data_IF_387701546890
#
_entry.id   IF_387701546890
#
_cell.length_a   1.000
_cell.length_b   1.000
_cell.length_c   1.000
_cell.angle_alpha   90.00
_cell.angle_beta   90.00
_cell.angle_gamma   90.00
#
_symmetry.space_group_name_H-M   'P 1'
#
loop_
_entity.id
_entity.type
_entity.pdbx_description
1 polymer ?
#
# COMPACT_ATOMS: atom_id res chain seq x y z
N UNK A 1 -40.99 -39.99 51.33
CA UNK A 1 -40.01 -39.17 50.95
C UNK A 1 -39.53 -39.37 49.81
N UNK A 2 -39.99 -38.10 49.18
CA UNK A 2 -39.64 -38.15 47.65
C UNK A 2 -38.71 -37.17 47.53
N UNK A 3 -37.54 -37.23 47.60
CA UNK A 3 -36.81 -35.58 46.92
C UNK A 3 -37.16 -35.22 45.73
N UNK A 4 -37.36 -33.85 45.74
CA UNK A 4 -37.60 -33.25 44.31
C UNK A 4 -36.32 -32.63 44.31
N UNK A 5 -35.99 -33.81 43.11
CA UNK A 5 -34.58 -32.97 42.24
C UNK A 5 -34.91 -31.93 41.23
N UNK A 6 -34.23 -30.45 41.57
CA UNK A 6 -34.62 -29.88 40.71
C UNK A 6 -33.50 -29.38 40.36
N UNK A 7 -33.65 -29.84 38.66
CA UNK A 7 -32.39 -30.27 37.70
C UNK A 7 -32.12 -28.23 37.40
N UNK A 8 -30.65 -28.19 38.02
CA UNK A 8 -29.88 -26.91 38.34
C UNK A 8 -30.93 -25.71 36.90
N UNK A 9 -30.84 -24.67 37.48
CA UNK A 9 -31.65 -23.02 36.40
C UNK A 9 -30.28 -22.99 35.50
N UNK A 10 -28.93 -24.15 35.13
CA UNK A 10 -27.87 -23.67 34.22
C UNK A 10 -28.14 -23.97 33.01
N UNK A 11 -29.38 -24.81 32.79
CA UNK A 11 -29.68 -25.15 31.49
C UNK A 11 -30.01 -24.09 30.91
N UNK A 12 -29.36 -22.97 30.38
CA UNK A 12 -29.74 -21.81 29.50
C UNK A 12 -29.91 -22.25 28.37
N UNK A 13 -30.97 -22.19 27.52
CA UNK A 13 -31.48 -22.91 26.44
C UNK A 13 -30.72 -21.86 25.45
N UNK A 14 -29.73 -22.60 24.65
CA UNK A 14 -29.20 -21.98 23.70
C UNK A 14 -30.67 -21.87 22.43
N UNK A 15 -31.04 -21.03 22.29
CA UNK A 15 -32.13 -20.71 21.13
C UNK A 15 -31.92 -22.06 20.22
N UNK A 16 -31.88 -22.98 19.69
CA UNK A 16 -32.17 -23.88 18.83
C UNK A 16 -31.72 -23.02 17.57
N UNK A 17 -32.16 -22.31 16.89
CA UNK A 17 -31.61 -21.30 15.78
C UNK A 17 -31.15 -20.32 15.95
N UNK A 18 -29.71 -20.20 15.70
CA UNK A 18 -28.98 -19.16 15.60
C UNK A 18 -29.59 -17.97 15.26
N UNK A 19 -29.50 -16.80 15.37
CA UNK A 19 -29.68 -15.50 14.94
C UNK A 19 -28.98 -14.93 14.15
N UNK A 20 -29.44 -15.14 12.60
CA UNK A 20 -28.51 -14.81 11.43
C UNK A 20 -27.71 -13.41 11.60
N UNK A 21 -28.77 -12.88 12.06
CA UNK A 21 -28.14 -11.61 11.95
C UNK A 21 -26.77 -11.12 12.94
N UNK A 22 -26.95 -11.46 13.89
CA UNK A 22 -26.22 -12.07 15.11
C UNK A 22 -24.89 -12.58 14.74
N UNK A 23 -25.27 -13.97 14.06
CA UNK A 23 -24.12 -14.64 13.86
C UNK A 23 -22.79 -13.85 12.26
N UNK A 24 -23.74 -13.10 11.34
CA UNK A 24 -23.35 -12.60 10.03
C UNK A 24 -22.56 -11.38 10.73
N UNK A 25 -23.10 -10.49 12.11
CA UNK A 25 -22.04 -9.75 12.62
C UNK A 25 -20.75 -10.06 13.28
N UNK A 26 -21.18 -11.39 14.23
CA UNK A 26 -19.64 -12.27 14.66
C UNK A 26 -18.97 -12.58 13.64
N UNK A 27 -19.36 -12.88 12.64
CA UNK A 27 -18.34 -13.49 11.70
C UNK A 27 -17.84 -11.86 10.91
N UNK A 28 -18.79 -10.46 10.79
CA UNK A 28 -18.11 -9.91 9.97
C UNK A 28 -16.99 -8.97 11.27
N UNK A 29 -16.87 -9.27 12.36
CA UNK A 29 -16.05 -8.98 13.94
C UNK A 29 -14.84 -9.47 13.81
N UNK A 30 -15.10 -11.01 13.71
CA UNK A 30 -13.95 -12.13 13.39
C UNK A 30 -12.89 -11.83 12.22
N UNK A 31 -13.80 -11.31 11.20
CA UNK A 31 -12.93 -11.25 9.70
C UNK A 31 -12.20 -9.79 10.00
N UNK A 32 -12.79 -8.90 10.36
CA UNK A 32 -12.18 -7.69 10.44
C UNK A 32 -10.99 -7.87 11.91
N UNK A 33 -11.02 -8.77 12.29
CA UNK A 33 -10.02 -8.81 13.33
C UNK A 33 -9.01 -9.65 13.12
N UNK A 34 -8.92 -10.65 12.54
CA UNK A 34 -8.44 -11.34 11.32
C UNK A 34 -7.69 -10.19 9.92
N UNK A 35 -8.30 -9.92 9.66
CA UNK A 35 -7.67 -8.91 8.79
C UNK A 35 -6.59 -7.67 9.13
N UNK A 36 -7.02 -7.18 10.05
CA UNK A 36 -6.57 -5.94 11.18
C UNK A 36 -5.03 -7.24 11.28
N UNK A 37 -5.26 -7.94 12.26
CA UNK A 37 -4.08 -8.69 12.35
C UNK A 37 -3.11 -9.14 11.17
N UNK A 38 -3.24 -9.49 10.44
CA UNK A 38 -2.66 -10.00 8.94
C UNK A 38 -2.19 -8.77 8.47
N UNK A 39 -3.03 -7.72 8.48
CA UNK A 39 -2.74 -6.20 7.59
C UNK A 39 -1.44 -5.77 8.72
N UNK A 40 -1.57 -5.78 9.94
CA UNK A 40 -0.50 -5.08 10.77
C UNK A 40 0.76 -6.19 11.23
N UNK A 41 0.59 -7.31 10.83
CA UNK A 41 1.89 -8.31 10.89
C UNK A 41 2.52 -8.42 9.10
N UNK A 42 2.06 -7.67 8.36
CA UNK A 42 2.68 -7.42 7.22
C UNK A 42 3.12 -6.56 6.95
N UNK A 43 2.55 -5.20 7.35
CA UNK A 43 3.52 -3.74 7.89
C UNK A 43 4.33 -3.61 8.95
N UNK A 44 4.41 -4.56 9.93
CA UNK A 44 5.90 -5.02 10.62
C UNK A 44 6.83 -5.86 10.10
N UNK A 45 6.42 -6.47 9.10
CA UNK A 45 7.41 -7.40 8.50
C UNK A 45 8.71 -6.99 7.34
N UNK A 46 7.43 -5.81 6.66
CA UNK A 46 8.22 -5.32 5.44
C UNK A 46 7.98 -3.39 5.73
N UNK A 47 9.09 -3.27 5.11
CA UNK A 47 9.52 -2.11 5.12
C UNK A 47 8.35 -1.23 3.65
N UNK A 48 8.25 -1.91 2.62
CA UNK A 48 7.60 -1.22 1.45
C UNK A 48 6.05 -1.84 1.24
N UNK A 49 5.15 -1.24 1.25
CA UNK A 49 3.97 -1.85 -0.01
C UNK A 49 3.76 -0.95 -0.93
N UNK A 50 2.75 -1.86 -1.98
CA UNK A 50 2.54 -1.37 -3.22
C UNK A 50 0.79 -1.25 -3.43
N UNK A 51 0.20 -0.45 -4.24
CA UNK A 51 -0.92 -0.56 -4.08
C UNK A 51 -1.13 -0.47 -5.88
N UNK A 52 -2.03 -1.35 -6.24
CA UNK A 52 -2.60 -2.07 -7.74
C UNK A 52 -3.60 -1.93 -8.04
N UNK A 53 -3.91 -1.45 -9.22
CA UNK A 53 -5.55 -1.68 -9.86
C UNK A 53 -5.41 -2.19 -10.63
N UNK A 54 -6.20 -3.40 -10.73
CA UNK A 54 -6.72 -4.64 -11.82
C UNK A 54 -7.50 -3.93 -12.56
N UNK A 55 -7.83 -3.65 -13.55
CA UNK A 55 -8.73 -3.76 -14.62
C UNK A 55 -8.59 -4.59 -15.45
N UNK A 56 -10.13 -5.14 -15.65
CA UNK A 56 -10.64 -6.20 -16.79
C UNK A 56 -11.61 -5.65 -17.68
N UNK A 57 -10.66 -5.43 -19.04
CA UNK A 57 -11.64 -4.87 -20.12
C UNK A 57 -12.66 -6.04 -20.50
N UNK A 58 -12.57 -7.25 -20.09
CA UNK A 58 -13.88 -8.06 -20.25
C UNK A 58 -13.98 -9.24 -19.01
N UNK A 59 -15.46 -8.56 -18.37
CA UNK A 59 -15.97 -9.46 -17.23
C UNK A 59 -16.38 -10.67 -17.09
N UNK A 60 -15.92 -11.51 -18.51
CA UNK A 60 -16.56 -12.88 -18.45
C UNK A 60 -15.34 -13.96 -18.34
N UNK A 61 -14.29 -13.59 -18.59
CA UNK A 61 -12.85 -14.14 -18.67
C UNK A 61 -12.62 -14.51 -17.23
N UNK A 62 -12.80 -16.39 -16.57
CA UNK A 62 -12.36 -16.59 -15.95
C UNK A 62 -10.70 -16.41 -15.89
N UNK A 63 -10.13 -15.78 -15.18
CA UNK A 63 -8.57 -15.63 -15.36
C UNK A 63 -7.83 -16.13 -13.95
N UNK A 64 -6.64 -16.96 -14.13
CA UNK A 64 -5.52 -17.04 -13.40
C UNK A 64 -4.82 -16.43 -12.45
N UNK A 65 -5.79 -15.02 -11.74
CA UNK A 65 -4.81 -14.64 -11.09
C UNK A 65 -3.48 -14.75 -10.00
N UNK A 66 -3.28 -16.23 -10.39
CA UNK A 66 -1.83 -16.42 -9.70
C UNK A 66 -1.09 -16.40 -10.72
N UNK A 67 -1.29 -16.62 -12.34
CA UNK A 67 -0.60 -16.38 -13.10
C UNK A 67 0.10 -14.97 -13.61
N UNK A 68 -0.80 -14.16 -13.46
CA UNK A 68 -0.70 -12.38 -13.66
C UNK A 68 -0.09 -12.35 -12.71
N UNK A 69 -0.46 -12.33 -11.17
CA UNK A 69 0.41 -11.93 -10.01
C UNK A 69 1.97 -12.60 -10.08
N UNK A 70 1.94 -13.89 -10.68
CA UNK A 70 3.68 -14.69 -11.11
C UNK A 70 4.46 -13.52 -11.53
N UNK A 71 3.51 -13.77 -13.00
CA UNK A 71 4.80 -13.14 -14.08
C UNK A 71 4.76 -11.68 -13.54
N UNK A 72 4.00 -10.71 -13.15
CA UNK A 72 4.37 -9.63 -12.27
C UNK A 72 5.05 -9.16 -11.07
N UNK A 73 5.30 -10.48 -10.21
CA UNK A 73 6.14 -10.15 -9.52
C UNK A 73 7.63 -10.41 -9.70
N UNK A 74 7.11 -11.38 -10.53
CA UNK A 74 8.99 -12.15 -11.07
C UNK A 74 9.48 -10.75 -12.12
N UNK A 75 8.91 -10.08 -12.89
CA UNK A 75 9.59 -8.75 -13.35
C UNK A 75 9.33 -7.73 -12.47
N UNK A 76 9.26 -7.65 -11.13
CA UNK A 76 9.90 -6.69 -10.05
C UNK A 76 11.39 -7.12 -10.05
N UNK A 77 12.06 -5.71 -9.30
CA UNK A 77 12.83 -5.91 -8.02
C UNK A 77 13.09 -6.53 -7.20
N UNK A 78 13.68 -8.02 -7.04
CA UNK A 78 13.16 -8.99 -5.48
C UNK A 78 12.01 -9.46 -5.21
N UNK A 79 11.56 -9.85 -4.54
CA UNK A 79 10.61 -11.06 -3.72
C UNK A 79 9.55 -10.26 -3.59
N UNK A 80 8.39 -9.57 -4.55
CA UNK A 80 7.09 -9.16 -3.92
C UNK A 80 6.03 -10.23 -3.44
N UNK A 81 5.94 -9.87 -1.92
CA UNK A 81 4.57 -10.83 -1.85
C UNK A 81 3.19 -10.10 -1.90
N UNK A 82 2.44 -10.30 -3.07
CA UNK A 82 1.32 -9.45 -3.61
C UNK A 82 0.29 -10.40 -2.56
N UNK A 83 -0.98 -9.85 -2.43
CA UNK A 83 -2.10 -10.22 -1.34
C UNK A 83 -3.30 -10.68 -2.75
N UNK A 84 -3.72 -12.12 -2.91
CA UNK A 84 -4.49 -12.62 -3.82
C UNK A 84 -5.70 -11.99 -4.11
N UNK A 85 -6.76 -11.41 -2.37
CA UNK A 85 -7.57 -11.31 -2.63
C UNK A 85 -7.76 -9.40 -2.61
N UNK A 86 -8.87 -8.90 -2.93
CA UNK A 86 -8.81 -7.37 -3.06
C UNK A 86 -8.31 -6.87 -1.41
N UNK A 87 -7.79 -5.70 -1.25
CA UNK A 87 -7.52 -5.04 -0.45
C UNK A 87 -8.98 -4.52 0.80
N UNK A 88 -9.17 -5.08 1.53
CA UNK A 88 -10.14 -4.04 2.52
C UNK A 88 -9.78 -2.81 3.33
N UNK A 89 -10.01 -1.86 2.13
CA UNK A 89 -9.17 -0.44 2.34
C UNK A 89 -9.58 0.32 3.53
N UNK A 90 -11.07 0.07 4.31
CA UNK A 90 -11.00 0.44 5.55
C UNK A 90 -10.47 0.18 6.95
N UNK A 91 -10.02 -1.25 6.91
CA UNK A 91 -9.37 -1.96 7.26
C UNK A 91 -8.02 -1.73 7.61
N UNK A 92 -7.57 -1.55 6.61
CA UNK A 92 -5.88 -1.00 5.95
C UNK A 92 -5.40 0.15 6.26
N UNK A 93 -6.21 1.16 6.08
CA UNK A 93 -6.29 2.45 6.07
C UNK A 93 -6.03 2.38 7.91
N UNK A 94 -6.86 1.98 8.33
CA UNK A 94 -7.16 1.93 9.81
C UNK A 94 -5.65 1.48 10.68
N UNK A 95 -5.15 0.06 10.11
CA UNK A 95 -3.65 -0.07 10.25
C UNK A 95 -2.66 0.57 9.68
N UNK A 96 -2.39 1.39 9.21
CA UNK A 96 -1.54 2.59 8.57
C UNK A 96 -1.66 3.62 9.66
N UNK A 97 -2.98 4.04 9.46
CA UNK A 97 -3.34 5.51 10.27
C UNK A 97 -4.76 5.89 10.47
N UNK A 98 -5.48 5.65 11.77
CA UNK A 98 -6.72 5.65 11.87
C UNK A 98 -7.53 7.25 11.54
N UNK A 99 -6.69 8.24 10.90
CA UNK A 99 -6.65 9.23 10.55
C UNK A 99 -7.13 9.32 9.14
N UNK A 100 -5.77 8.72 8.62
CA UNK A 100 -6.71 8.05 7.09
C UNK A 100 -7.59 7.26 6.54
N UNK A 101 -8.15 6.84 7.70
CA UNK A 101 -9.67 6.18 7.27
C UNK A 101 -10.80 7.45 7.56
N UNK A 102 -10.54 8.29 8.17
CA UNK A 102 -11.58 9.22 7.91
C UNK A 102 -11.62 10.19 6.57
N UNK A 103 -10.36 10.25 6.00
CA UNK A 103 -9.94 11.03 4.37
C UNK A 103 -11.76 10.34 3.49
N UNK A 104 -12.20 11.08 2.61
CA UNK A 104 -13.17 10.17 1.81
C UNK A 104 -12.60 9.40 1.15
N UNK A 105 -13.51 8.11 1.13
CA UNK A 105 -13.19 6.76 0.20
C UNK A 105 -13.35 6.71 -0.92
N UNK A 106 -13.11 8.39 -1.44
CA UNK A 106 -13.15 8.64 -2.99
C UNK A 106 -12.29 7.82 -3.79
N UNK A 107 -11.02 7.58 -3.31
CA UNK A 107 -9.54 7.63 -4.03
C UNK A 107 -8.74 6.25 -4.25
N UNK A 108 -9.77 5.08 -3.62
CA UNK A 108 -9.65 3.66 -3.58
C UNK A 108 -10.09 3.16 -4.72
N UNK A 109 -10.22 2.97 -5.73
CA UNK A 109 -10.48 2.19 -6.61
C UNK A 109 -11.47 1.12 -6.21
N UNK A 110 -12.55 0.44 -7.14
CA UNK A 110 -12.98 -1.13 -6.03
C UNK A 110 -12.32 -2.27 -6.51
N UNK A 111 -11.11 -2.34 -7.25
CA UNK A 111 -10.39 -3.53 -7.26
C UNK A 111 -9.01 -3.73 -7.18
N UNK A 112 -8.64 -2.42 -5.73
CA UNK A 112 -7.19 -2.20 -5.24
C UNK A 112 -6.49 -3.87 -4.59
N UNK A 113 -5.55 -4.47 -5.45
CA UNK A 113 -4.39 -4.99 -4.58
C UNK A 113 -3.39 -4.86 -4.08
N UNK A 114 -3.06 -5.35 -3.06
CA UNK A 114 -1.48 -4.51 -2.27
C UNK A 114 -0.71 -5.85 -2.23
N UNK A 115 0.92 -5.22 -2.44
CA UNK A 115 2.08 -6.08 -2.73
C UNK A 115 3.05 -5.63 -1.56
N UNK A 116 3.83 -6.50 -0.99
CA UNK A 116 4.48 -6.27 0.08
C UNK A 116 6.20 -6.51 -0.06
N UNK A 117 7.25 -5.72 0.46
CA UNK A 117 8.43 -6.17 -0.15
C UNK A 117 9.23 -5.09 1.14
N UNK A 118 10.45 -5.83 1.16
CA UNK A 118 11.49 -6.06 2.27
C UNK A 118 12.52 -4.89 1.39
N UNK A 119 12.74 -4.06 1.32
CA UNK A 119 14.13 -3.59 0.61
C UNK A 119 15.45 -2.73 1.57
N UNK A 120 16.56 -3.13 1.25
CA UNK A 120 17.97 -2.51 1.89
C UNK A 120 17.58 -1.10 1.19
N UNK A 121 17.96 -1.18 0.01
CA UNK A 121 18.55 0.01 -0.74
C UNK A 121 17.31 1.32 -1.48
N UNK A 122 17.32 2.11 -1.91
CA UNK A 122 16.30 3.03 -2.95
C UNK A 122 16.14 2.53 -4.02
N UNK A 123 16.91 2.27 -4.69
CA UNK A 123 17.43 1.80 -5.80
C UNK A 123 16.34 0.79 -6.02
N UNK A 124 16.13 -0.36 -5.69
CA UNK A 124 15.31 -1.63 -5.31
C UNK A 124 13.89 -1.27 -5.63
N UNK A 125 13.20 0.15 -5.34
CA UNK A 125 12.06 0.68 -5.25
C UNK A 125 12.31 1.48 -6.80
N UNK A 126 13.20 1.26 -7.56
CA UNK A 126 13.36 2.00 -9.08
C UNK A 126 11.91 1.04 -9.64
N UNK A 127 11.07 2.26 -10.22
CA UNK A 127 9.66 1.98 -10.77
C UNK A 127 9.34 2.14 -12.06
N UNK A 128 10.41 1.07 -12.69
CA UNK A 128 10.32 1.57 -14.41
C UNK A 128 9.00 0.79 -15.34
N UNK A 129 9.22 1.03 -16.60
CA UNK A 129 7.81 0.70 -17.39
C UNK A 129 7.30 -0.82 -17.14
N UNK A 130 8.20 -1.60 -16.74
CA UNK A 130 7.40 -2.92 -16.61
C UNK A 130 6.19 -2.76 -15.03
N UNK A 131 6.84 -1.63 -14.68
CA UNK A 131 5.51 -1.53 -13.35
C UNK A 131 4.31 -0.15 -13.84
N UNK A 132 4.44 0.27 -15.00
CA UNK A 132 3.27 1.20 -15.32
C UNK A 132 2.29 0.12 -16.49
N UNK A 133 2.77 -0.69 -17.20
CA UNK A 133 1.08 -1.43 -17.94
C UNK A 133 2.34 -2.92 -17.63
N UNK A 134 1.95 -3.90 -16.98
CA UNK A 134 1.58 -4.95 -16.93
C UNK A 134 -0.02 -5.30 -17.75
N UNK A 135 0.19 -5.60 -18.91
CA UNK A 135 -1.25 -6.22 -19.50
C UNK A 135 -0.65 -7.47 -19.78
N UNK A 136 -1.57 -8.49 -19.25
CA UNK A 136 -1.86 -9.71 -19.54
C UNK A 136 -3.33 -10.27 -20.37
N UNK A 137 -2.81 -10.18 -21.24
CA UNK A 137 -4.33 -10.10 -22.25
C UNK A 137 -5.35 -8.99 -22.09
N UNK A 138 -6.68 -8.93 -21.81
CA UNK A 138 -7.84 -7.86 -21.42
C UNK A 138 -6.97 -7.57 -20.37
N UNK A 139 -6.16 -7.60 -19.67
CA UNK A 139 -6.19 -7.16 -18.14
C UNK A 139 -5.10 -6.23 -18.08
N UNK A 140 -5.13 -5.20 -17.26
CA UNK A 140 -4.24 -4.15 -17.08
C UNK A 140 -3.75 -3.99 -15.29
N UNK A 141 -2.90 -4.24 -15.13
CA UNK A 141 -2.27 -3.71 -13.77
C UNK A 141 -1.61 -2.94 -13.60
N UNK A 142 -2.14 -1.46 -12.92
CA UNK A 142 -1.53 -0.08 -12.96
C UNK A 142 -0.99 -0.04 -11.96
N UNK A 143 -0.14 0.56 -11.23
CA UNK A 143 0.15 0.87 -9.97
C UNK A 143 -0.40 2.42 -9.79
N UNK A 144 -1.09 2.26 -8.36
CA UNK A 144 -1.99 3.35 -7.35
C UNK A 144 -1.14 4.01 -6.40
N UNK A 145 -0.93 3.45 -5.91
CA UNK A 145 0.39 3.73 -4.98
C UNK A 145 1.96 3.45 -4.59
N UNK A 146 3.05 3.72 -3.82
CA UNK A 146 3.64 3.10 -3.06
C UNK A 146 3.92 3.30 -1.88
N UNK A 147 3.94 3.00 -0.58
CA UNK A 147 4.59 3.21 0.93
C UNK A 147 5.46 2.48 1.49
N UNK A 148 6.14 3.65 1.78
CA UNK A 148 7.79 3.29 2.22
C UNK A 148 7.35 3.89 3.91
N UNK A 149 8.19 2.93 4.74
CA UNK A 149 8.35 3.13 6.52
C UNK A 149 9.54 3.91 6.52
N UNK A 150 9.21 4.61 7.74
CA UNK A 150 10.05 5.65 8.00
C UNK A 150 10.35 5.16 9.14
N UNK A 151 9.80 4.43 9.84
CA UNK A 151 10.37 4.06 11.23
C UNK A 151 10.61 2.45 11.03
N UNK A 152 11.82 2.37 11.36
CA UNK A 152 12.25 0.97 10.99
C UNK A 152 13.45 0.63 11.46
N UNK A 153 13.72 -0.90 11.75
CA UNK A 153 14.83 -1.80 12.50
C UNK A 153 15.63 -1.84 11.22
N UNK A 154 15.03 -1.40 10.18
CA UNK A 154 15.57 -1.91 8.41
C UNK A 154 15.52 -0.20 7.71
N UNK A 155 16.45 0.69 8.31
CA UNK A 155 16.90 1.84 7.58
C UNK A 155 16.90 1.19 5.89
N UNK A 156 16.17 2.18 5.31
CA UNK A 156 16.49 2.27 3.60
C UNK A 156 17.24 3.18 3.14
N UNK A 157 18.54 2.80 2.76
CA UNK A 157 19.81 3.75 2.27
C UNK A 157 18.78 4.55 1.11
N UNK A 158 19.52 6.16 1.15
CA UNK A 158 19.10 6.70 0.65
C UNK A 158 17.84 7.37 0.38
N UNK A 159 16.86 7.13 1.52
CA UNK A 159 15.92 7.83 1.93
C UNK A 159 15.93 8.82 2.78
N UNK A 160 17.11 9.01 3.59
CA UNK A 160 16.91 10.27 4.21
C UNK A 160 17.69 11.16 3.17
N UNK A 161 17.69 11.17 1.73
CA UNK A 161 17.94 12.47 1.02
C UNK A 161 16.67 12.59 0.25
N UNK A 162 15.37 11.90 0.68
CA UNK A 162 14.12 12.64 -0.11
C UNK A 162 13.75 13.48 0.77
N UNK A 163 13.67 13.84 1.97
CA UNK A 163 13.19 14.70 3.10
C UNK A 163 14.17 15.99 2.90
N UNK A 164 15.21 16.35 2.46
CA UNK A 164 15.56 17.34 2.04
C UNK A 164 15.66 17.59 0.60
N UNK A 165 14.97 16.98 -0.06
CA UNK A 165 14.78 17.02 -2.16
C UNK A 165 13.33 17.53 -2.16
N UNK A 166 12.69 17.08 -1.04
CA UNK A 166 11.00 17.61 -0.83
C UNK A 166 10.70 19.35 -0.25
N UNK A 167 11.62 19.34 0.80
CA UNK A 167 11.93 20.52 1.76
C UNK A 167 12.57 21.86 0.77
N UNK A 168 13.55 21.43 0.22
CA UNK A 168 14.65 22.10 -1.19
C UNK A 168 13.21 22.57 -1.90
N UNK A 169 11.80 22.36 -2.01
CA UNK A 169 11.30 22.19 -3.04
C UNK A 169 9.84 23.10 -2.31
N UNK A 170 9.66 22.99 -0.92
CA UNK A 170 8.73 23.05 -0.40
C UNK A 170 8.00 24.77 -0.55
N UNK A 171 8.66 25.09 -0.66
CA UNK A 171 8.74 26.95 -1.33
C UNK A 171 7.83 27.88 -2.63
N UNK A 172 8.05 26.58 -3.43
CA UNK A 172 7.87 26.84 -4.50
C UNK A 172 6.71 25.72 -5.33
N UNK A 173 6.14 25.16 -3.86
CA UNK A 173 4.95 24.44 -4.65
C UNK A 173 3.65 24.84 -3.78
N UNK A 174 3.28 25.82 -3.16
CA UNK A 174 1.69 26.17 -3.28
C UNK A 174 0.96 25.90 -4.13
N UNK A 175 0.87 25.81 -5.28
CA UNK A 175 -0.07 25.83 -6.63
C UNK A 175 0.37 25.21 -7.75
N UNK A 176 1.84 24.00 -7.66
CA UNK A 176 2.07 23.61 -9.23
C UNK A 176 2.41 22.30 -8.63
N UNK A 177 1.56 21.37 -9.00
CA UNK A 177 2.16 19.59 -8.77
C UNK A 177 2.85 19.21 -9.66
N UNK A 178 4.22 18.84 -9.76
CA UNK A 178 4.65 18.22 -10.69
C UNK A 178 5.84 18.43 -11.43
N UNK A 179 5.50 19.39 -12.43
CA UNK A 179 6.25 20.10 -13.43
C UNK A 179 7.34 20.91 -13.14
N UNK A 180 7.32 21.23 -11.90
CA UNK A 180 8.68 22.14 -11.47
C UNK A 180 9.36 21.26 -10.43
N UNK A 181 9.41 19.98 -10.54
CA UNK A 181 10.73 19.06 -9.65
C UNK A 181 11.49 18.73 -10.82
N UNK A 182 10.33 18.78 -12.15
CA UNK A 182 11.26 18.20 -13.45
C UNK A 182 12.29 19.07 -14.00
N UNK A 183 11.58 20.46 -13.75
CA UNK A 183 12.46 21.31 -13.75
C UNK A 183 13.67 21.74 -13.33
N UNK A 184 13.57 21.21 -12.07
CA UNK A 184 14.99 21.43 -10.83
C UNK A 184 16.32 20.22 -11.44
N UNK A 185 15.52 19.23 -11.06
CA UNK A 185 15.98 17.97 -11.19
C UNK A 185 17.04 18.34 -12.73
N UNK A 186 16.09 19.11 -13.71
CA UNK A 186 17.37 19.27 -14.89
C UNK A 186 18.27 20.88 -14.87
N UNK A 187 18.21 21.36 -13.84
CA UNK A 187 19.21 22.68 -13.76
C UNK A 187 20.67 22.55 -12.96
N UNK A 188 20.72 21.54 -12.12
CA UNK A 188 22.12 21.15 -10.92
C UNK A 188 22.89 19.75 -11.71
N UNK A 189 22.85 19.70 -13.21
CA UNK A 189 24.38 18.58 -13.61
C UNK A 189 25.19 19.01 -13.51
N UNK A 190 25.83 20.29 -12.64
CA UNK A 190 27.19 20.89 -12.68
C UNK A 190 27.80 20.81 -11.64
N UNK A 191 27.24 21.08 -10.36
CA UNK A 191 27.66 20.99 -9.25
C UNK A 191 27.62 19.85 -7.85
N UNK A 192 28.87 18.52 -8.00
CA UNK A 192 28.55 18.59 -6.87
C UNK A 192 29.79 17.45 -6.59
N UNK A 193 30.80 17.69 -6.60
CA UNK A 193 31.93 16.72 -6.05
C UNK A 193 31.73 15.85 -4.69
N UNK A 194 32.09 14.84 -4.38
CA UNK A 194 32.50 14.09 -3.19
C UNK A 194 31.44 12.93 -2.62
N UNK A 195 31.24 12.12 -2.51
CA UNK A 195 30.68 11.33 -1.47
C UNK A 195 29.15 11.58 -0.87
N UNK A 196 28.25 11.80 -1.33
CA UNK A 196 27.00 11.89 -1.33
C UNK A 196 26.03 11.83 -2.25
N UNK A 197 26.82 12.03 -3.45
CA UNK A 197 26.25 11.82 -4.79
C UNK A 197 25.72 10.86 -5.32
N UNK A 198 25.38 9.56 -4.70
CA UNK A 198 25.24 8.31 -5.36
C UNK A 198 23.71 8.18 -4.98
N UNK A 199 23.41 8.31 -3.13
CA UNK A 199 22.20 7.95 -2.72
C UNK A 199 21.14 9.28 -3.29
N UNK A 200 21.67 10.66 -3.19
CA UNK A 200 20.79 11.60 -3.64
C UNK A 200 20.45 11.61 -5.40
N UNK A 201 21.32 10.84 -5.95
CA UNK A 201 21.25 10.50 -7.08
C UNK A 201 20.05 9.48 -7.36
N UNK A 202 20.10 8.53 -6.17
CA UNK A 202 19.16 7.40 -6.40
C UNK A 202 17.68 7.88 -5.96
N UNK A 203 17.91 8.69 -4.69
CA UNK A 203 16.42 9.72 -4.31
C UNK A 203 15.99 10.14 -5.56
N UNK A 204 16.70 10.85 -6.56
CA UNK A 204 16.31 11.48 -7.17
C UNK A 204 15.95 10.65 -8.66
N UNK A 205 16.56 9.47 -9.08
CA UNK A 205 15.91 8.66 -9.51
C UNK A 205 14.54 8.03 -9.70
N UNK A 206 14.67 7.74 -7.85
CA UNK A 206 12.72 7.49 -7.56
C UNK A 206 12.15 8.41 -7.63
N UNK A 207 12.15 9.42 -7.37
CA UNK A 207 11.04 10.82 -7.53
C UNK A 207 10.83 10.82 -8.66
N UNK A 208 11.97 11.05 -9.46
CA UNK A 208 11.73 10.76 -11.15
C UNK A 208 10.67 9.39 -11.70
N UNK A 209 11.07 8.25 -11.15
CA UNK A 209 10.23 7.11 -11.46
C UNK A 209 8.90 7.49 -10.69
N UNK A 210 8.29 7.83 -10.35
CA UNK A 210 6.86 8.20 -9.42
C UNK A 210 6.62 8.90 -9.97
N UNK A 211 7.01 10.00 -10.42
CA UNK A 211 6.45 11.29 -11.67
C UNK A 211 6.70 10.08 -12.78
N UNK A 212 7.33 9.89 -13.40
CA UNK A 212 7.01 9.20 -14.74
C UNK A 212 5.16 7.90 -15.00
N UNK A 213 5.59 7.42 -13.01
CA UNK A 213 4.02 6.67 -13.08
C UNK A 213 2.70 7.31 -12.59
N UNK A 214 2.86 8.72 -12.42
CA UNK A 214 2.03 10.15 -12.37
C UNK A 214 1.77 9.61 -10.73
N UNK A 215 2.57 8.91 -9.68
CA UNK A 215 2.29 8.79 -8.65
C UNK A 215 3.24 10.09 -7.56
N UNK A 216 2.34 11.13 -7.55
CA UNK A 216 2.78 11.82 -7.11
C UNK A 216 2.29 12.41 -6.02
N UNK A 217 1.94 12.02 -5.64
CA UNK A 217 1.08 12.92 -4.45
C UNK A 217 1.62 11.81 -2.99
N UNK A 218 2.39 12.77 -2.22
CA UNK A 218 2.75 12.08 -0.87
C UNK A 218 2.06 12.44 0.07
N UNK A 219 1.91 11.25 0.94
CA UNK A 219 0.58 11.22 1.89
C UNK A 219 1.60 10.99 3.18
N UNK A 220 1.83 11.99 4.20
CA UNK A 220 2.37 11.30 5.42
C UNK A 220 1.14 10.50 6.58
N UNK A 221 1.15 9.21 7.20
CA UNK A 221 0.50 9.09 8.33
C UNK A 221 0.76 10.13 9.30
N UNK A 222 0.16 10.06 10.20
CA UNK A 222 -0.21 11.09 11.59
C UNK A 222 0.70 10.54 12.48
N UNK A 223 1.20 9.46 12.49
CA UNK A 223 2.02 8.93 13.32
C UNK A 223 3.73 9.08 12.87
N UNK A 224 4.08 9.56 11.75
CA UNK A 224 5.22 9.69 10.51
C UNK A 224 5.64 8.48 10.87
N UNK A 225 5.11 7.19 10.50
CA UNK A 225 5.92 5.87 10.15
C UNK A 225 5.61 5.59 8.97
N UNK A 226 4.80 5.91 7.92
CA UNK A 226 4.82 5.83 6.62
C UNK A 226 4.51 7.00 5.63
N UNK A 227 5.64 7.15 4.57
CA UNK A 227 5.05 7.75 3.65
C UNK A 227 4.81 7.46 2.30
N UNK A 228 3.16 7.68 1.58
CA UNK A 228 2.80 7.44 0.86
C UNK A 228 3.22 7.99 -0.56
N UNK A 229 3.60 7.37 -1.73
CA UNK A 229 2.74 8.53 -3.06
C UNK A 229 1.54 7.72 -3.11
N UNK A 230 0.67 8.54 -4.23
CA UNK A 230 -0.41 8.15 -4.87
C UNK A 230 -0.84 8.92 -6.16
N UNK A 231 -1.63 7.53 -7.20
CA UNK A 231 -1.75 9.00 -8.61
C UNK A 231 -2.42 10.46 -7.46
N UNK A 232 -1.82 11.04 -8.74
CA UNK A 232 -2.84 12.87 -8.50
C UNK A 232 -4.55 12.74 -9.49
N UNK A 233 -4.38 11.61 -10.48
CA UNK A 233 -5.67 11.92 -11.03
C UNK A 233 -6.83 11.28 -10.12
N UNK A 234 -7.14 12.39 -10.13
CA UNK A 234 -8.95 12.48 -10.04
C UNK A 234 -9.36 12.79 -11.31
#
# INVERSE_FOLDING_TARGET
>A
MKLPWKAPWMLKKYPATPNKKAFAQLERTVMNQYLTDKYNKLLSNYNVFYLYHLYHANADHQIDKRVIWGTHTESLNGKVLVLKSPLSKAIFRKCLDPKLASQEASHWKGNTHIGFQSISTLDQLLLDEKWTKFAYSDNVIKPYGVGIRLDGAQPIDGLNEIEPILEEAQDMYKNLGYEGLLAIAKRHKENSTTATSTNKTVARKFLESLANIRITNPIMTSNSKWLMFTDNNH
#
